data_IF_328965426226
#
_entry.id   IF_328965426226
#
_cell.length_a   1.000
_cell.length_b   1.000
_cell.length_c   1.000
_cell.angle_alpha   90.00
_cell.angle_beta   90.00
_cell.angle_gamma   90.00
#
_symmetry.space_group_name_H-M   'P 1'
#
loop_
_entity.id
_entity.type
_entity.pdbx_description
1 polymer ?
2 non-polymer ?
3 water ?
#
# COMPACT_ATOMS: atom_id res chain seq x y z
N UNK A 1 -11.54 -25.24 1.19
CA UNK A 1 -12.78 -25.26 0.42
C UNK A 1 -12.55 -25.42 -1.08
N UNK A 2 -13.52 -26.03 -1.76
CA UNK A 2 -13.40 -26.27 -3.18
C UNK A 2 -13.37 -24.96 -3.95
N UNK A 3 -12.81 -25.03 -5.15
CA UNK A 3 -12.70 -23.87 -6.01
C UNK A 3 -14.08 -23.29 -6.33
N UNK A 4 -15.08 -24.16 -6.58
CA UNK A 4 -16.42 -23.68 -6.91
C UNK A 4 -17.11 -22.99 -5.74
N UNK A 5 -16.74 -23.33 -4.50
CA UNK A 5 -17.29 -22.60 -3.37
C UNK A 5 -16.78 -21.16 -3.34
N UNK A 6 -15.46 -20.97 -3.49
CA UNK A 6 -14.95 -19.60 -3.54
C UNK A 6 -15.48 -18.87 -4.74
N UNK A 7 -15.58 -19.56 -5.87
CA UNK A 7 -16.13 -18.95 -7.07
C UNK A 7 -17.54 -18.43 -6.80
N UNK A 8 -18.39 -19.25 -6.19
CA UNK A 8 -19.75 -18.82 -5.89
C UNK A 8 -19.75 -17.68 -4.86
N UNK A 9 -18.87 -17.75 -3.87
CA UNK A 9 -18.84 -16.68 -2.88
C UNK A 9 -18.46 -15.37 -3.53
N UNK A 10 -17.60 -15.43 -4.55
CA UNK A 10 -17.23 -14.21 -5.28
C UNK A 10 -18.38 -13.72 -6.14
N UNK A 11 -19.07 -14.61 -6.84
CA UNK A 11 -20.26 -14.23 -7.61
C UNK A 11 -21.28 -13.43 -6.79
N UNK A 12 -21.15 -13.39 -5.46
CA UNK A 12 -22.08 -12.63 -4.66
C UNK A 12 -21.56 -11.25 -4.26
N UNK A 13 -20.29 -10.94 -4.53
CA UNK A 13 -19.68 -9.68 -4.13
C UNK A 13 -19.42 -8.83 -5.38
N UNK A 14 -19.25 -9.50 -6.52
CA UNK A 14 -18.73 -8.86 -7.70
C UNK A 14 -19.90 -8.40 -8.56
N UNK A 15 -19.59 -7.76 -9.59
CA UNK A 15 -20.68 -7.30 -10.43
C UNK A 15 -20.98 -8.34 -11.49
N UNK A 16 -22.21 -8.46 -11.93
CA UNK A 16 -22.51 -9.44 -12.99
C UNK A 16 -21.99 -8.92 -14.32
N UNK A 17 -21.69 -9.88 -15.20
CA UNK A 17 -21.30 -9.56 -16.56
C UNK A 17 -19.88 -10.01 -16.87
N UNK A 18 -19.56 -9.89 -18.15
CA UNK A 18 -18.23 -10.18 -18.66
C UNK A 18 -17.63 -8.86 -19.15
N UNK A 19 -16.66 -8.29 -18.43
CA UNK A 19 -16.09 -7.00 -18.84
C UNK A 19 -15.33 -7.05 -20.14
N UNK A 20 -15.04 -8.25 -20.67
CA UNK A 20 -14.43 -8.37 -21.98
C UNK A 20 -15.35 -7.86 -23.09
N UNK A 21 -16.63 -7.69 -22.79
CA UNK A 21 -17.58 -7.14 -23.75
C UNK A 21 -17.39 -5.65 -23.97
N UNK A 22 -16.57 -4.96 -23.18
CA UNK A 22 -16.37 -3.54 -23.40
C UNK A 22 -14.95 -3.05 -23.12
N UNK A 23 -13.99 -3.92 -22.87
CA UNK A 23 -12.59 -3.51 -22.71
C UNK A 23 -11.75 -4.13 -23.83
N UNK A 24 -10.85 -3.32 -24.40
CA UNK A 24 -9.90 -3.72 -25.42
C UNK A 24 -8.52 -3.19 -25.07
N UNK A 25 -7.55 -3.46 -25.94
CA UNK A 25 -6.21 -2.89 -25.87
C UNK A 25 -5.61 -3.12 -24.49
N UNK A 26 -5.53 -4.40 -24.10
CA UNK A 26 -4.91 -4.77 -22.83
C UNK A 26 -3.38 -4.68 -22.94
N UNK A 27 -2.76 -4.04 -21.97
CA UNK A 27 -1.31 -3.88 -21.92
C UNK A 27 -0.87 -4.29 -20.51
N UNK A 28 -0.21 -5.44 -20.40
CA UNK A 28 0.38 -5.81 -19.12
C UNK A 28 1.36 -4.72 -18.69
N UNK A 29 1.31 -4.33 -17.40
CA UNK A 29 2.22 -3.31 -16.88
C UNK A 29 2.85 -3.75 -15.56
N UNK A 30 2.59 -4.97 -15.11
CA UNK A 30 3.19 -5.35 -13.85
C UNK A 30 2.56 -6.58 -13.25
N UNK A 31 3.22 -7.04 -12.20
CA UNK A 31 2.78 -8.16 -11.39
C UNK A 31 2.79 -7.73 -9.93
N UNK A 32 1.84 -8.30 -9.17
CA UNK A 32 1.91 -8.31 -7.73
C UNK A 32 1.96 -9.75 -7.24
N UNK A 33 1.93 -9.90 -5.92
CA UNK A 33 1.83 -11.24 -5.36
C UNK A 33 0.49 -11.88 -5.73
N UNK A 34 -0.55 -11.05 -5.90
CA UNK A 34 -1.90 -11.55 -6.10
C UNK A 34 -2.24 -11.80 -7.58
N UNK A 35 -1.54 -11.17 -8.52
CA UNK A 35 -1.88 -11.34 -9.92
C UNK A 35 -1.15 -10.32 -10.80
N UNK A 36 -1.80 -9.93 -11.90
CA UNK A 36 -1.18 -8.97 -12.82
C UNK A 36 -2.02 -7.70 -12.90
N UNK A 37 -1.42 -6.64 -13.44
CA UNK A 37 -2.11 -5.37 -13.64
C UNK A 37 -1.99 -4.96 -15.10
N UNK A 38 -3.13 -4.69 -15.75
CA UNK A 38 -3.15 -4.25 -17.13
C UNK A 38 -3.73 -2.85 -17.25
N UNK A 39 -3.36 -2.19 -18.32
CA UNK A 39 -4.11 -1.05 -18.83
C UNK A 39 -5.15 -1.61 -19.80
N UNK A 40 -6.30 -0.98 -19.87
CA UNK A 40 -7.25 -1.27 -20.94
C UNK A 40 -8.02 0.00 -21.26
N UNK A 41 -8.60 0.01 -22.46
CA UNK A 41 -9.47 1.10 -22.87
C UNK A 41 -10.92 0.62 -22.78
N UNK A 42 -11.81 1.54 -22.42
CA UNK A 42 -13.24 1.29 -22.44
C UNK A 42 -13.79 1.75 -23.79
N UNK A 43 -14.44 0.84 -24.53
CA UNK A 43 -14.94 1.19 -25.88
C UNK A 43 -16.02 2.25 -25.82
N UNK A 44 -16.81 2.22 -24.74
CA UNK A 44 -17.95 3.08 -24.50
C UNK A 44 -17.58 4.55 -24.32
N UNK A 45 -16.29 4.89 -24.22
CA UNK A 45 -15.93 6.19 -23.66
C UNK A 45 -14.52 6.65 -24.04
N UNK A 46 -13.69 5.75 -24.55
CA UNK A 46 -12.29 6.04 -24.80
C UNK A 46 -11.41 6.14 -23.58
N UNK A 47 -11.98 6.07 -22.37
CA UNK A 47 -11.22 6.23 -21.13
C UNK A 47 -10.33 5.03 -20.87
N UNK A 48 -9.17 5.30 -20.26
CA UNK A 48 -8.25 4.25 -19.84
C UNK A 48 -8.54 3.88 -18.40
N UNK A 49 -8.39 2.58 -18.09
CA UNK A 49 -8.57 2.04 -16.75
C UNK A 49 -7.48 1.02 -16.50
N UNK A 50 -7.20 0.78 -15.21
CA UNK A 50 -6.38 -0.34 -14.78
C UNK A 50 -7.28 -1.52 -14.43
N UNK A 51 -6.84 -2.72 -14.79
CA UNK A 51 -7.56 -3.95 -14.52
C UNK A 51 -6.61 -4.91 -13.84
N UNK A 52 -6.90 -5.26 -12.58
CA UNK A 52 -6.11 -6.23 -11.82
C UNK A 52 -6.74 -7.59 -12.02
N UNK A 53 -5.92 -8.58 -12.35
CA UNK A 53 -6.43 -9.90 -12.71
C UNK A 53 -5.74 -10.96 -11.86
N UNK A 54 -6.54 -11.67 -11.07
CA UNK A 54 -6.05 -12.57 -10.05
C UNK A 54 -6.63 -13.95 -10.30
N UNK A 55 -5.76 -14.96 -10.40
CA UNK A 55 -6.18 -16.33 -10.64
C UNK A 55 -6.51 -16.98 -9.30
N UNK A 56 -7.75 -17.50 -9.18
CA UNK A 56 -8.19 -18.09 -7.92
C UNK A 56 -7.32 -19.28 -7.54
N UNK A 57 -6.94 -20.11 -8.52
CA UNK A 57 -6.10 -21.26 -8.23
C UNK A 57 -4.71 -20.85 -7.74
N UNK A 58 -4.14 -19.79 -8.34
CA UNK A 58 -2.81 -19.27 -8.01
C UNK A 58 -2.76 -18.53 -6.65
N UNK A 59 -3.72 -18.69 -5.74
CA UNK A 59 -3.80 -17.90 -4.53
C UNK A 59 -3.49 -18.76 -3.32
N UNK A 60 -2.43 -18.39 -2.59
CA UNK A 60 -2.17 -18.98 -1.29
C UNK A 60 -3.45 -18.97 -0.46
N UNK A 61 -3.85 -17.78 -0.01
CA UNK A 61 -5.05 -17.61 0.79
C UNK A 61 -6.13 -16.94 -0.06
N UNK A 62 -7.02 -17.77 -0.64
CA UNK A 62 -8.07 -17.23 -1.51
C UNK A 62 -8.92 -16.17 -0.81
N UNK A 63 -9.18 -16.33 0.48
CA UNK A 63 -10.07 -15.42 1.20
C UNK A 63 -9.59 -13.97 1.14
N UNK A 64 -8.32 -13.71 0.84
CA UNK A 64 -7.87 -12.33 0.77
C UNK A 64 -8.37 -11.62 -0.49
N UNK A 65 -8.81 -12.36 -1.50
CA UNK A 65 -9.33 -11.72 -2.70
C UNK A 65 -10.55 -10.82 -2.40
N UNK A 66 -11.39 -11.20 -1.43
CA UNK A 66 -12.51 -10.33 -1.04
C UNK A 66 -12.03 -8.93 -0.69
N UNK A 67 -10.85 -8.83 -0.04
CA UNK A 67 -10.30 -7.52 0.28
C UNK A 67 -10.06 -6.70 -0.98
N UNK A 68 -9.44 -7.32 -2.00
CA UNK A 68 -9.25 -6.67 -3.30
C UNK A 68 -10.51 -5.94 -3.79
N UNK A 69 -11.69 -6.33 -3.32
CA UNK A 69 -12.94 -5.73 -3.75
C UNK A 69 -13.55 -4.86 -2.66
N UNK A 70 -13.48 -5.32 -1.42
CA UNK A 70 -14.31 -4.74 -0.36
C UNK A 70 -13.77 -3.38 0.07
N UNK A 71 -12.46 -3.27 0.25
CA UNK A 71 -11.83 -2.01 0.64
C UNK A 71 -12.27 -0.87 -0.26
N UNK A 72 -11.87 -0.93 -1.54
CA UNK A 72 -12.23 0.16 -2.45
C UNK A 72 -13.73 0.26 -2.70
N UNK A 73 -14.52 -0.76 -2.34
CA UNK A 73 -15.97 -0.63 -2.45
C UNK A 73 -16.51 0.33 -1.40
N UNK A 74 -15.95 0.29 -0.19
CA UNK A 74 -16.50 0.99 0.96
C UNK A 74 -15.67 2.19 1.40
N UNK A 75 -14.50 2.40 0.79
CA UNK A 75 -13.57 3.38 1.31
C UNK A 75 -13.12 4.32 0.19
N UNK A 76 -14.07 4.91 -0.54
CA UNK A 76 -13.75 6.02 -1.43
C UNK A 76 -13.10 7.16 -0.62
N UNK A 77 -11.99 7.70 -1.14
CA UNK A 77 -11.19 8.71 -0.46
C UNK A 77 -10.20 9.30 -1.47
N UNK A 78 -9.93 10.60 -1.33
CA UNK A 78 -9.09 11.31 -2.29
C UNK A 78 -7.67 10.75 -2.39
N UNK A 79 -7.21 9.98 -1.39
CA UNK A 79 -5.88 9.37 -1.38
C UNK A 79 -5.96 7.84 -1.48
N UNK A 80 -7.06 7.33 -2.03
CA UNK A 80 -7.23 5.90 -2.24
C UNK A 80 -7.61 5.62 -3.69
N UNK A 81 -6.98 4.60 -4.27
CA UNK A 81 -7.31 4.20 -5.63
C UNK A 81 -8.82 4.00 -5.71
N UNK A 82 -9.43 4.53 -6.76
CA UNK A 82 -10.87 4.41 -6.85
C UNK A 82 -11.20 3.24 -7.76
N UNK A 83 -12.11 2.39 -7.30
CA UNK A 83 -12.59 1.25 -8.04
C UNK A 83 -13.89 1.63 -8.74
N UNK A 84 -14.17 0.97 -9.87
CA UNK A 84 -15.46 1.10 -10.54
C UNK A 84 -16.27 -0.18 -10.35
N UNK A 85 -15.82 -1.29 -10.93
CA UNK A 85 -16.52 -2.56 -10.87
C UNK A 85 -15.53 -3.69 -10.63
N UNK A 86 -16.08 -4.82 -10.22
CA UNK A 86 -15.34 -6.07 -10.13
C UNK A 86 -16.19 -7.17 -10.77
N UNK A 87 -15.52 -8.13 -11.39
CA UNK A 87 -16.17 -9.18 -12.17
C UNK A 87 -15.44 -10.49 -11.95
N UNK A 88 -16.15 -11.58 -12.21
CA UNK A 88 -15.57 -12.91 -12.18
C UNK A 88 -15.54 -13.40 -13.62
N UNK A 89 -14.34 -13.70 -14.11
CA UNK A 89 -14.10 -13.98 -15.52
C UNK A 89 -13.40 -15.32 -15.58
N UNK A 90 -14.15 -16.36 -15.93
CA UNK A 90 -13.62 -17.71 -15.85
C UNK A 90 -13.26 -18.01 -14.40
N UNK A 91 -11.97 -18.28 -14.17
CA UNK A 91 -11.45 -18.52 -12.83
C UNK A 91 -10.60 -17.35 -12.32
N UNK A 92 -10.68 -16.19 -12.97
CA UNK A 92 -9.95 -14.99 -12.56
C UNK A 92 -10.90 -13.95 -12.01
N UNK A 93 -10.52 -13.34 -10.89
CA UNK A 93 -11.16 -12.13 -10.40
C UNK A 93 -10.55 -10.93 -11.12
N UNK A 94 -11.40 -10.03 -11.62
CA UNK A 94 -10.97 -8.80 -12.28
C UNK A 94 -11.52 -7.59 -11.53
N UNK A 95 -10.65 -6.62 -11.27
CA UNK A 95 -11.01 -5.38 -10.59
C UNK A 95 -10.64 -4.23 -11.53
N UNK A 96 -11.63 -3.41 -11.88
CA UNK A 96 -11.46 -2.33 -12.84
C UNK A 96 -11.44 -1.03 -12.05
N UNK A 97 -10.34 -0.27 -12.17
CA UNK A 97 -10.13 0.94 -11.38
C UNK A 97 -9.49 2.03 -12.24
N UNK A 98 -9.22 3.18 -11.62
CA UNK A 98 -8.60 4.29 -12.34
C UNK A 98 -7.19 3.90 -12.77
N UNK A 99 -6.73 4.50 -13.85
CA UNK A 99 -5.35 4.35 -14.31
C UNK A 99 -4.52 5.50 -13.75
N UNK A 100 -3.65 5.20 -12.79
CA UNK A 100 -2.75 6.20 -12.22
C UNK A 100 -1.47 6.19 -13.04
N UNK A 101 -1.33 7.20 -13.92
CA UNK A 101 -0.32 7.19 -14.96
C UNK A 101 1.07 7.62 -14.50
N UNK A 102 1.26 8.03 -13.22
CA UNK A 102 2.58 8.39 -12.73
C UNK A 102 3.40 7.25 -12.15
N UNK A 103 2.96 6.00 -12.34
CA UNK A 103 3.57 4.80 -11.83
C UNK A 103 3.57 4.70 -10.30
N UNK A 104 4.32 3.72 -9.83
CA UNK A 104 4.47 3.49 -8.40
C UNK A 104 5.64 4.31 -7.85
N UNK A 105 5.59 4.53 -6.53
CA UNK A 105 6.60 5.34 -5.87
C UNK A 105 7.99 4.70 -5.98
N UNK A 106 8.05 3.37 -6.01
CA UNK A 106 9.31 2.65 -6.16
C UNK A 106 10.11 3.17 -7.35
N UNK A 107 9.45 3.49 -8.46
CA UNK A 107 10.18 4.04 -9.60
C UNK A 107 10.85 5.35 -9.22
N UNK A 108 10.26 6.12 -8.30
CA UNK A 108 10.89 7.38 -7.92
C UNK A 108 12.02 7.15 -6.90
N UNK A 109 11.85 6.23 -5.94
CA UNK A 109 12.87 6.11 -4.89
C UNK A 109 14.16 5.45 -5.37
N UNK A 110 14.09 4.51 -6.30
CA UNK A 110 15.28 3.84 -6.80
C UNK A 110 15.95 4.62 -7.92
N UNK A 111 15.30 5.67 -8.45
CA UNK A 111 15.78 6.37 -9.62
C UNK A 111 15.97 7.88 -9.45
N UNK A 112 15.49 8.48 -8.36
CA UNK A 112 15.77 9.90 -8.09
C UNK A 112 16.14 10.03 -6.61
N UNK A 113 16.19 11.27 -6.14
CA UNK A 113 16.31 11.56 -4.71
C UNK A 113 15.30 12.65 -4.36
N UNK A 114 14.40 12.34 -3.42
CA UNK A 114 13.30 13.23 -3.09
C UNK A 114 13.73 14.21 -2.01
N UNK A 115 13.20 15.43 -2.10
CA UNK A 115 13.41 16.39 -1.02
C UNK A 115 12.32 16.21 0.03
N UNK A 116 12.50 16.90 1.16
CA UNK A 116 11.59 16.74 2.30
C UNK A 116 10.18 17.28 2.01
N UNK A 117 10.06 18.27 1.13
CA UNK A 117 8.75 18.66 0.61
C UNK A 117 8.01 17.47 0.03
N UNK A 118 8.72 16.69 -0.80
CA UNK A 118 8.08 15.55 -1.46
C UNK A 118 7.82 14.42 -0.49
N UNK A 119 8.81 14.10 0.34
CA UNK A 119 8.63 13.07 1.35
C UNK A 119 7.41 13.38 2.19
N UNK A 120 7.27 14.63 2.62
CA UNK A 120 6.13 15.05 3.43
C UNK A 120 4.82 14.96 2.65
N UNK A 121 4.85 15.28 1.35
CA UNK A 121 3.62 15.13 0.57
C UNK A 121 3.14 13.67 0.57
N UNK A 122 4.04 12.74 0.25
CA UNK A 122 3.73 11.31 0.27
C UNK A 122 3.25 10.86 1.66
N UNK A 123 3.92 11.30 2.73
CA UNK A 123 3.55 10.85 4.07
C UNK A 123 2.22 11.42 4.51
N UNK A 124 1.93 12.67 4.11
CA UNK A 124 0.63 13.26 4.42
C UNK A 124 -0.49 12.47 3.73
N UNK A 125 -0.33 12.17 2.43
CA UNK A 125 -1.35 11.39 1.74
C UNK A 125 -1.54 10.04 2.40
N UNK A 126 -0.44 9.32 2.62
CA UNK A 126 -0.56 7.97 3.19
C UNK A 126 -1.22 8.03 4.56
N UNK A 127 -0.85 9.03 5.36
CA UNK A 127 -1.41 9.13 6.70
C UNK A 127 -2.89 9.45 6.66
N UNK A 128 -3.32 10.37 5.78
CA UNK A 128 -4.75 10.66 5.67
C UNK A 128 -5.52 9.38 5.38
N UNK A 129 -5.13 8.65 4.34
CA UNK A 129 -5.81 7.39 4.05
C UNK A 129 -5.77 6.45 5.24
N UNK A 130 -4.61 6.35 5.90
CA UNK A 130 -4.47 5.38 6.98
C UNK A 130 -5.31 5.75 8.19
N UNK A 131 -5.58 7.04 8.38
CA UNK A 131 -6.39 7.43 9.52
C UNK A 131 -7.85 7.12 9.25
N UNK A 132 -8.29 7.35 8.01
CA UNK A 132 -9.64 6.93 7.65
C UNK A 132 -9.79 5.41 7.78
N UNK A 133 -8.80 4.65 7.31
CA UNK A 133 -8.92 3.20 7.34
C UNK A 133 -8.76 2.65 8.75
N UNK A 134 -7.88 3.23 9.54
CA UNK A 134 -7.67 2.76 10.90
C UNK A 134 -8.88 3.07 11.76
N UNK A 135 -9.45 4.26 11.59
CA UNK A 135 -10.65 4.61 12.34
C UNK A 135 -11.69 3.51 12.21
N UNK A 136 -12.17 3.25 10.98
CA UNK A 136 -13.15 2.21 10.76
C UNK A 136 -12.52 0.82 10.79
N UNK A 137 -11.32 0.70 11.37
CA UNK A 137 -10.79 -0.57 11.86
C UNK A 137 -10.01 -1.46 10.90
N UNK A 138 -9.57 -0.95 9.71
CA UNK A 138 -8.87 -1.74 8.70
C UNK A 138 -7.37 -1.58 8.82
N UNK A 139 -6.64 -2.70 8.70
CA UNK A 139 -5.18 -2.76 8.67
C UNK A 139 -4.72 -3.14 7.27
N UNK A 140 -3.90 -2.28 6.64
CA UNK A 140 -3.49 -2.50 5.26
C UNK A 140 -2.57 -3.69 5.14
N UNK A 141 -1.47 -3.69 5.91
CA UNK A 141 -0.49 -4.77 6.11
C UNK A 141 0.51 -4.94 4.97
N UNK A 142 0.52 -4.06 3.97
CA UNK A 142 1.57 -4.11 2.93
C UNK A 142 1.94 -2.69 2.52
N UNK A 143 2.23 -1.84 3.50
CA UNK A 143 2.69 -0.49 3.24
C UNK A 143 4.15 -0.53 2.77
N UNK A 144 4.43 0.09 1.63
CA UNK A 144 5.75 0.17 1.04
C UNK A 144 5.62 1.03 -0.20
N UNK A 145 6.76 1.35 -0.83
CA UNK A 145 6.68 2.25 -1.98
C UNK A 145 5.91 1.61 -3.14
N UNK A 146 6.02 0.28 -3.30
CA UNK A 146 5.33 -0.42 -4.39
C UNK A 146 3.81 -0.28 -4.30
N UNK A 147 3.28 -0.05 -3.10
CA UNK A 147 1.86 0.11 -2.86
C UNK A 147 1.36 1.55 -3.05
N UNK A 148 2.22 2.47 -3.50
CA UNK A 148 1.86 3.88 -3.59
C UNK A 148 1.86 4.28 -5.06
N UNK A 149 0.77 4.89 -5.49
CA UNK A 149 0.62 5.25 -6.90
C UNK A 149 0.52 6.75 -7.04
N UNK A 150 0.96 7.26 -8.19
CA UNK A 150 1.01 8.70 -8.39
C UNK A 150 0.38 9.06 -9.72
N UNK A 151 0.19 10.36 -9.92
CA UNK A 151 -0.24 10.89 -11.20
C UNK A 151 0.79 11.86 -11.74
N UNK A 152 0.60 12.24 -13.01
CA UNK A 152 1.46 13.22 -13.67
C UNK A 152 1.50 14.55 -12.92
N UNK A 153 0.42 14.89 -12.22
CA UNK A 153 0.32 16.11 -11.43
C UNK A 153 0.54 15.86 -9.95
N UNK A 154 1.28 14.81 -9.57
CA UNK A 154 1.73 14.59 -8.20
C UNK A 154 0.68 14.19 -7.17
N UNK A 155 -0.51 13.78 -7.59
CA UNK A 155 -1.45 13.22 -6.64
C UNK A 155 -0.90 11.88 -6.16
N UNK A 156 -1.12 11.57 -4.88
CA UNK A 156 -0.62 10.34 -4.25
C UNK A 156 -1.81 9.54 -3.73
N UNK A 157 -1.84 8.25 -4.05
CA UNK A 157 -2.97 7.39 -3.68
C UNK A 157 -2.45 6.05 -3.20
N UNK A 158 -3.07 5.52 -2.13
CA UNK A 158 -2.70 4.23 -1.58
C UNK A 158 -3.39 3.10 -2.33
N UNK A 159 -2.67 2.00 -2.57
CA UNK A 159 -3.19 0.94 -3.43
C UNK A 159 -2.83 -0.41 -2.84
N UNK A 160 -3.00 -1.45 -3.63
CA UNK A 160 -2.68 -2.83 -3.25
C UNK A 160 -3.26 -3.16 -1.88
N UNK A 161 -4.60 -3.27 -1.83
CA UNK A 161 -5.29 -3.64 -0.61
C UNK A 161 -5.48 -5.13 -0.49
N UNK A 162 -4.76 -5.90 -1.32
CA UNK A 162 -4.90 -7.35 -1.29
C UNK A 162 -4.80 -7.96 0.10
N UNK A 163 -4.05 -7.34 1.00
CA UNK A 163 -3.63 -7.98 2.25
C UNK A 163 -4.37 -7.48 3.48
N UNK A 164 -5.45 -6.72 3.33
CA UNK A 164 -6.05 -6.10 4.51
C UNK A 164 -6.72 -7.11 5.44
N UNK A 165 -6.83 -6.72 6.71
CA UNK A 165 -7.63 -7.37 7.74
C UNK A 165 -8.51 -6.32 8.40
N UNK A 166 -9.59 -6.73 9.06
CA UNK A 166 -10.42 -5.79 9.79
C UNK A 166 -10.49 -6.21 11.26
N UNK A 167 -10.27 -5.23 12.13
CA UNK A 167 -10.28 -5.42 13.57
C UNK A 167 -11.54 -4.75 14.13
N UNK A 168 -12.06 -5.27 15.25
CA UNK A 168 -13.33 -4.79 15.78
C UNK A 168 -13.28 -4.75 17.30
N UNK A 169 -14.30 -4.12 17.89
CA UNK A 169 -14.48 -4.17 19.34
C UNK A 169 -14.66 -5.59 19.85
N UNK A 170 -14.92 -6.56 18.96
CA UNK A 170 -15.05 -7.97 19.34
C UNK A 170 -13.69 -8.67 19.31
N UNK A 171 -13.08 -8.76 18.13
CA UNK A 171 -11.73 -9.27 17.99
C UNK A 171 -10.81 -8.08 17.71
N UNK A 172 -9.95 -7.68 18.65
CA UNK A 172 -9.28 -6.37 18.56
C UNK A 172 -7.88 -6.40 17.98
N UNK A 173 -7.33 -7.59 18.09
CA UNK A 173 -6.02 -7.92 17.66
C UNK A 173 -6.35 -9.19 16.96
N UNK A 174 -5.33 -9.61 16.32
CA UNK A 174 -5.03 -10.05 14.98
C UNK A 174 -3.64 -10.65 15.06
N UNK A 175 -3.55 -12.01 14.27
CA UNK A 175 -2.40 -12.85 14.66
C UNK A 175 -1.60 -13.37 13.46
N UNK A 176 -2.16 -13.24 12.25
CA UNK A 176 -1.59 -13.84 11.03
C UNK A 176 -0.35 -13.11 10.47
N UNK A 177 0.51 -13.86 9.76
CA UNK A 177 1.81 -13.36 9.33
C UNK A 177 1.83 -12.97 7.86
N UNK A 178 1.59 -11.70 7.58
CA UNK A 178 1.43 -11.25 6.19
C UNK A 178 2.02 -9.87 6.06
N UNK A 179 2.54 -9.58 4.88
CA UNK A 179 3.21 -8.33 4.60
C UNK A 179 4.55 -8.63 3.95
N UNK A 180 5.24 -7.62 3.58
CA UNK A 180 6.55 -7.85 3.00
C UNK A 180 7.63 -7.76 4.07
N UNK A 181 8.54 -8.76 4.15
CA UNK A 181 9.49 -8.88 5.27
C UNK A 181 10.12 -7.60 5.81
N UNK A 182 10.92 -6.94 4.95
CA UNK A 182 11.72 -5.78 5.36
C UNK A 182 10.86 -4.66 5.94
N UNK A 183 9.56 -4.64 5.65
CA UNK A 183 8.68 -3.58 6.10
C UNK A 183 7.85 -3.99 7.30
N UNK A 184 8.02 -5.21 7.82
CA UNK A 184 7.15 -5.72 8.87
C UNK A 184 7.54 -5.18 10.23
N UNK A 185 6.53 -4.77 10.99
CA UNK A 185 6.70 -4.39 12.38
C UNK A 185 7.22 -5.59 13.19
N UNK A 186 7.91 -5.33 14.32
CA UNK A 186 8.56 -6.45 15.03
C UNK A 186 7.57 -7.30 15.84
N UNK A 187 6.52 -6.68 16.38
CA UNK A 187 5.48 -7.46 17.05
C UNK A 187 4.80 -8.42 16.08
N UNK A 188 4.69 -8.01 14.81
CA UNK A 188 4.13 -8.89 13.79
C UNK A 188 5.07 -10.05 13.48
N UNK A 189 6.39 -9.80 13.52
CA UNK A 189 7.36 -10.83 13.18
C UNK A 189 7.41 -11.92 14.25
N UNK A 190 7.59 -11.51 15.52
CA UNK A 190 7.59 -12.45 16.65
C UNK A 190 6.18 -13.01 16.88
N UNK A 191 5.22 -12.58 16.05
CA UNK A 191 3.88 -13.15 15.93
C UNK A 191 3.07 -13.01 17.23
N UNK A 192 3.14 -11.84 17.83
CA UNK A 192 2.21 -11.44 18.88
C UNK A 192 0.99 -10.81 18.24
N UNK A 193 -0.13 -10.70 18.97
CA UNK A 193 -1.28 -9.97 18.43
C UNK A 193 -0.91 -8.52 18.15
N UNK A 194 -1.43 -7.99 17.03
CA UNK A 194 -1.11 -6.64 16.57
C UNK A 194 -2.37 -5.94 16.08
N UNK A 195 -2.23 -4.63 15.84
CA UNK A 195 -3.30 -3.85 15.30
C UNK A 195 -2.80 -2.92 14.22
N UNK A 196 -3.52 -1.82 13.97
CA UNK A 196 -3.09 -0.87 12.93
C UNK A 196 -1.69 -0.31 13.13
N UNK A 197 -1.13 -0.44 14.33
CA UNK A 197 0.23 0.02 14.60
C UNK A 197 1.22 -0.49 13.56
N UNK A 198 0.99 -1.69 13.01
CA UNK A 198 1.93 -2.22 12.02
C UNK A 198 2.04 -1.30 10.80
N UNK A 199 0.91 -0.79 10.30
CA UNK A 199 0.98 0.13 9.18
C UNK A 199 1.90 1.30 9.49
N UNK A 200 1.81 1.83 10.71
CA UNK A 200 2.65 2.98 11.07
C UNK A 200 4.13 2.58 11.04
N UNK A 201 4.48 1.43 11.62
CA UNK A 201 5.84 0.94 11.46
C UNK A 201 6.25 0.92 9.99
N UNK A 202 5.41 0.30 9.14
CA UNK A 202 5.80 0.10 7.75
C UNK A 202 5.95 1.44 7.03
N UNK A 203 5.14 2.44 7.42
CA UNK A 203 5.32 3.76 6.84
C UNK A 203 6.70 4.30 7.17
N UNK A 204 7.15 4.05 8.40
CA UNK A 204 8.51 4.44 8.77
C UNK A 204 9.55 3.80 7.88
N UNK A 205 9.41 2.50 7.59
CA UNK A 205 10.34 1.89 6.65
C UNK A 205 10.25 2.57 5.29
N UNK A 206 9.02 2.92 4.85
CA UNK A 206 8.92 3.62 3.57
C UNK A 206 9.71 4.93 3.61
N UNK A 207 9.74 5.61 4.77
CA UNK A 207 10.48 6.87 4.83
C UNK A 207 11.97 6.62 4.65
N UNK A 208 12.47 5.53 5.22
CA UNK A 208 13.85 5.16 4.98
C UNK A 208 14.06 4.89 3.50
N UNK A 209 13.10 4.19 2.88
CA UNK A 209 13.10 4.04 1.44
C UNK A 209 13.27 5.37 0.73
N UNK A 210 12.49 6.38 1.15
CA UNK A 210 12.57 7.64 0.42
C UNK A 210 13.88 8.37 0.69
N UNK A 211 14.54 8.07 1.80
CA UNK A 211 15.76 8.76 2.20
C UNK A 211 17.00 8.02 1.73
N UNK A 212 17.11 6.75 2.05
CA UNK A 212 18.28 5.96 1.68
C UNK A 212 18.16 5.29 0.31
N UNK A 213 16.94 5.02 -0.14
CA UNK A 213 16.73 4.38 -1.43
C UNK A 213 16.36 2.92 -1.34
N UNK A 214 16.35 2.35 -0.14
CA UNK A 214 16.01 0.95 0.07
C UNK A 214 15.68 0.76 1.55
N UNK A 215 14.98 -0.31 1.91
CA UNK A 215 14.61 -0.49 3.30
C UNK A 215 15.78 -1.08 4.07
N UNK A 216 15.73 -1.03 5.40
CA UNK A 216 16.82 -1.62 6.18
C UNK A 216 16.96 -3.12 5.92
N UNK A 217 18.20 -3.59 5.91
CA UNK A 217 18.57 -4.99 5.76
C UNK A 217 18.20 -5.55 4.39
N UNK A 218 18.04 -4.70 3.37
CA UNK A 218 17.72 -5.16 2.02
C UNK A 218 18.84 -6.02 1.42
N UNK A 219 20.04 -6.00 1.99
CA UNK A 219 21.11 -6.83 1.46
C UNK A 219 20.90 -8.30 1.79
N UNK A 220 20.29 -8.60 2.92
CA UNK A 220 20.22 -9.95 3.47
C UNK A 220 19.08 -10.76 2.87
N UNK A 221 19.11 -12.08 3.02
CA UNK A 221 17.94 -12.87 2.68
C UNK A 221 16.77 -12.48 3.56
N UNK A 222 15.55 -12.79 3.14
CA UNK A 222 14.36 -12.35 3.89
C UNK A 222 14.41 -12.73 5.38
N UNK A 223 14.59 -14.02 5.66
CA UNK A 223 14.46 -14.53 7.01
C UNK A 223 15.49 -13.90 7.96
N UNK A 224 16.74 -13.76 7.50
CA UNK A 224 17.73 -13.06 8.29
C UNK A 224 17.22 -11.66 8.64
N UNK A 225 16.77 -10.91 7.64
CA UNK A 225 16.30 -9.53 7.86
C UNK A 225 15.21 -9.48 8.93
N UNK A 226 14.23 -10.40 8.86
CA UNK A 226 13.16 -10.40 9.85
C UNK A 226 13.71 -10.62 11.26
N UNK A 227 14.49 -11.70 11.45
CA UNK A 227 15.06 -11.93 12.79
C UNK A 227 15.88 -10.73 13.26
N UNK A 228 16.58 -10.07 12.32
CA UNK A 228 17.28 -8.84 12.63
C UNK A 228 16.33 -7.79 13.20
N UNK A 229 15.17 -7.63 12.57
CA UNK A 229 14.20 -6.65 13.03
C UNK A 229 13.70 -7.00 14.43
N UNK A 230 13.70 -8.30 14.79
CA UNK A 230 13.24 -8.68 16.13
C UNK A 230 14.31 -8.49 17.20
N UNK A 231 15.58 -8.77 16.89
CA UNK A 231 16.66 -8.73 17.89
C UNK A 231 17.28 -7.34 18.06
N UNK A 232 17.72 -6.75 16.94
CA UNK A 232 18.43 -5.47 16.90
C UNK A 232 17.69 -4.32 17.58
N UNK A 233 18.45 -3.30 17.99
CA UNK A 233 17.84 -2.01 18.18
C UNK A 233 17.49 -1.44 16.80
N UNK A 234 16.44 -0.63 16.72
CA UNK A 234 15.88 -0.20 15.41
C UNK A 234 16.94 0.29 14.42
N UNK A 235 16.57 0.43 13.14
CA UNK A 235 17.57 0.64 12.08
C UNK A 235 18.07 2.09 12.01
N UNK A 236 19.41 2.25 11.93
CA UNK A 236 20.06 3.56 12.00
C UNK A 236 20.36 4.09 10.60
N UNK A 237 19.78 5.25 10.27
CA UNK A 237 19.83 5.84 8.94
C UNK A 237 21.26 5.94 8.40
N UNK A 238 21.35 5.89 7.08
CA UNK A 238 22.61 6.09 6.36
C UNK A 238 22.79 7.59 6.09
N UNK A 239 21.92 8.14 5.24
CA UNK A 239 21.96 9.56 4.90
C UNK A 239 21.46 10.47 6.02
N UNK A 240 21.77 10.14 7.29
CA UNK A 240 21.26 10.93 8.42
C UNK A 240 21.58 12.41 8.29
N UNK A 241 22.67 12.77 7.62
CA UNK A 241 23.03 14.17 7.47
C UNK A 241 22.11 14.94 6.51
N UNK A 242 21.35 14.25 5.63
CA UNK A 242 20.43 14.93 4.72
C UNK A 242 19.09 15.29 5.38
N UNK A 243 18.79 14.68 6.51
CA UNK A 243 17.48 14.72 7.14
C UNK A 243 17.42 15.82 8.19
N UNK A 244 16.38 16.66 8.12
CA UNK A 244 16.18 17.70 9.11
C UNK A 244 15.74 17.10 10.45
N UNK A 245 15.88 17.85 11.55
CA UNK A 245 15.34 17.35 12.83
C UNK A 245 13.84 17.21 12.83
N UNK A 246 13.16 17.94 11.96
CA UNK A 246 11.74 17.73 11.72
C UNK A 246 11.49 16.29 11.26
N UNK A 247 12.05 15.94 10.10
CA UNK A 247 11.90 14.57 9.59
C UNK A 247 12.44 13.56 10.58
N UNK A 248 13.56 13.89 11.23
CA UNK A 248 14.15 12.95 12.19
C UNK A 248 13.19 12.65 13.34
N UNK A 249 12.50 13.68 13.85
CA UNK A 249 11.59 13.48 14.95
C UNK A 249 10.32 12.77 14.53
N UNK A 250 9.80 13.12 13.35
CA UNK A 250 8.70 12.38 12.75
C UNK A 250 9.03 10.91 12.66
N UNK A 251 10.13 10.61 11.97
CA UNK A 251 10.53 9.22 11.79
C UNK A 251 10.70 8.52 13.14
N UNK A 252 11.19 9.24 14.16
CA UNK A 252 11.32 8.66 15.49
C UNK A 252 9.97 8.32 16.11
N UNK A 253 8.91 9.08 15.76
CA UNK A 253 7.56 8.71 16.20
C UNK A 253 6.99 7.55 15.41
N UNK A 254 7.52 7.28 14.21
CA UNK A 254 7.07 6.14 13.42
C UNK A 254 7.65 4.81 13.92
N UNK A 255 8.98 4.70 14.01
CA UNK A 255 9.68 3.44 14.30
C UNK A 255 9.86 3.14 15.80
N UNK A 256 8.84 3.37 16.64
CA UNK A 256 8.90 2.96 18.05
C UNK A 256 8.74 1.45 18.15
N UNK A 257 9.72 0.78 18.79
CA UNK A 257 9.72 -0.69 18.90
C UNK A 257 8.49 -1.22 19.64
N UNK A 258 7.91 -0.46 20.57
CA UNK A 258 6.74 -0.91 21.33
C UNK A 258 5.48 -0.29 20.75
N UNK A 259 4.54 -1.09 20.21
CA UNK A 259 3.37 -0.51 19.52
C UNK A 259 2.45 0.34 20.40
N UNK A 260 2.58 0.28 21.73
CA UNK A 260 1.76 1.14 22.58
C UNK A 260 2.26 2.57 22.58
N UNK A 261 3.57 2.77 22.48
CA UNK A 261 4.20 4.07 22.47
C UNK A 261 4.31 4.64 21.05
N UNK A 262 3.88 3.87 20.04
CA UNK A 262 3.97 4.31 18.66
C UNK A 262 2.79 5.20 18.29
N UNK A 263 3.09 6.27 17.56
CA UNK A 263 2.05 7.23 17.23
C UNK A 263 0.99 6.60 16.34
N UNK A 264 -0.26 6.98 16.57
CA UNK A 264 -1.35 6.65 15.66
C UNK A 264 -1.30 7.54 14.42
N UNK A 265 -1.95 7.10 13.36
CA UNK A 265 -2.07 7.93 12.16
C UNK A 265 -2.62 9.31 12.51
N UNK A 266 -3.75 9.36 13.22
CA UNK A 266 -4.38 10.64 13.52
C UNK A 266 -3.50 11.52 14.39
N UNK A 267 -2.58 10.94 15.16
CA UNK A 267 -1.61 11.75 15.90
C UNK A 267 -0.54 12.31 14.97
N UNK A 268 -0.07 11.51 14.00
CA UNK A 268 0.96 11.97 13.09
C UNK A 268 0.44 13.05 12.14
N UNK A 269 -0.86 13.03 11.83
CA UNK A 269 -1.45 14.05 10.96
C UNK A 269 -1.21 15.46 11.46
N UNK A 270 -0.87 15.62 12.75
CA UNK A 270 -0.66 16.93 13.36
C UNK A 270 0.81 17.22 13.61
N UNK A 271 1.72 16.37 13.16
CA UNK A 271 3.14 16.58 13.42
C UNK A 271 3.68 17.69 12.53
N UNK A 272 4.62 18.50 13.02
CA UNK A 272 5.07 19.67 12.25
C UNK A 272 5.84 19.32 11.00
N UNK A 273 6.44 18.13 10.91
CA UNK A 273 7.09 17.74 9.66
C UNK A 273 6.13 17.86 8.48
N UNK A 274 4.87 17.47 8.68
CA UNK A 274 3.92 17.52 7.58
C UNK A 274 3.65 18.96 7.12
N UNK A 275 4.02 19.98 7.89
CA UNK A 275 3.89 21.34 7.38
C UNK A 275 4.72 21.54 6.12
N UNK A 276 5.90 20.90 6.03
CA UNK A 276 6.72 21.01 4.84
C UNK A 276 6.02 20.53 3.56
N UNK A 277 4.82 19.94 3.67
CA UNK A 277 4.25 19.13 2.60
C UNK A 277 3.91 20.01 1.40
N UNK A 278 4.73 19.91 0.36
CA UNK A 278 4.49 20.59 -0.89
C UNK A 278 3.17 20.19 -1.50
N UNK A 279 2.65 21.03 -2.39
CA UNK A 279 1.37 20.73 -3.05
C UNK A 279 1.54 19.59 -4.02
N UNK A 280 0.45 19.12 -4.63
CA UNK A 280 0.59 18.13 -5.73
C UNK A 280 1.62 18.54 -6.79
N UNK A 281 1.63 19.82 -7.21
CA UNK A 281 2.57 20.27 -8.23
C UNK A 281 4.03 20.07 -7.86
N UNK A 282 4.34 19.80 -6.59
CA UNK A 282 5.72 19.59 -6.16
C UNK A 282 6.24 18.19 -6.51
N UNK A 283 5.36 17.24 -6.82
CA UNK A 283 5.81 15.88 -7.13
C UNK A 283 5.78 15.61 -8.65
N UNK A 284 5.65 16.65 -9.47
CA UNK A 284 5.77 16.53 -10.92
C UNK A 284 7.22 16.35 -11.36
N UNK A 285 8.21 17.22 -10.89
CA UNK A 285 9.55 17.18 -11.50
C UNK A 285 10.42 16.00 -11.07
N UNK A 286 9.84 14.81 -10.91
CA UNK A 286 10.65 13.65 -10.56
C UNK A 286 10.13 12.34 -11.13
N UNK A 287 9.08 12.33 -11.95
CA UNK A 287 8.62 11.10 -12.58
C UNK A 287 9.54 10.68 -13.73
N UNK A 288 9.16 11.04 -14.96
CA UNK A 288 9.98 10.79 -16.15
C UNK A 288 10.22 12.08 -16.92
N UNK A 289 10.89 13.06 -16.28
CA UNK A 289 11.27 14.34 -16.89
C UNK A 289 12.65 14.80 -16.44
N UNK A 290 13.52 13.87 -16.05
CA UNK A 290 14.88 14.22 -15.60
C UNK A 290 15.96 13.38 -16.27
X LIG B 1 2.79 1.13 -13.20
X LIG B 1 1.60 1.83 -13.22
X LIG B 1 0.59 1.45 -12.34
X LIG B 1 0.78 0.42 -11.47
X LIG B 1 2.92 0.10 -12.33
X LIG B 1 1.91 -0.28 -11.49
X LIG B 1 1.40 2.90 -14.11
X LIG B 1 2.47 3.25 -14.99
X LIG B 1 3.66 2.55 -15.00
X LIG B 1 3.83 1.48 -14.10
X LIG B 1 -1.85 1.81 -11.77
X LIG B 1 -2.11 0.63 -11.10
X LIG B 1 -3.97 1.89 -11.04
X LIG B 1 -4.13 -0.32 -9.90
X LIG B 1 1.76 -2.73 -10.72
X LIG B 1 2.81 -3.70 -10.15
X LIG B 1 3.55 -3.23 -8.90
X LIG B 1 2.91 -2.04 -8.26
X LIG B 1 2.73 -0.95 -9.30
X LIG B 1 -0.60 2.21 -12.41
X LIG B 1 -3.44 0.68 -10.64
X LIG B 1 -3.00 2.60 -11.75
X LIG B 1 2.11 -1.35 -10.52
X LIG B 1 3.59 -4.26 -7.89
X LIG B 1 2.23 4.59 -16.07
#
# INVERSE_FOLDING_TARGET
>A
SSHEQFRAALQLVVDPGDPRSYLDNFIKIGEGSTGIVCIATVRSSGKLVAVKKMDLRKQQRRELLFNEVVIMRDYQHENVVEMYNSYLVGDELWVVMEFLEGGALTDIVTHTRMNEEQIAAVCLAVLQALSVLHAQGVIHRDIKSDSILLTHDGRVKLSDFGFCAQVSKEVPRRKSLVGTPYWMAPELISRLPYGPEVDIWSLGIMVIEMVDGEPPYFNEPPLKAMKMIRDNLPPRLKNLHKVSPSLKGFLDRLLVRDPAQRATAAELLKHPFLAKAGPPASIVPLMRQN
>B hetero
1 8FR C4 C5 C6 N1 N3 C2 CAA CAB CAC CAD CAM CAN CAP CAR CAT CAU CAV CAW CAX NAL NAO NAQ NAS NAY CL
#
